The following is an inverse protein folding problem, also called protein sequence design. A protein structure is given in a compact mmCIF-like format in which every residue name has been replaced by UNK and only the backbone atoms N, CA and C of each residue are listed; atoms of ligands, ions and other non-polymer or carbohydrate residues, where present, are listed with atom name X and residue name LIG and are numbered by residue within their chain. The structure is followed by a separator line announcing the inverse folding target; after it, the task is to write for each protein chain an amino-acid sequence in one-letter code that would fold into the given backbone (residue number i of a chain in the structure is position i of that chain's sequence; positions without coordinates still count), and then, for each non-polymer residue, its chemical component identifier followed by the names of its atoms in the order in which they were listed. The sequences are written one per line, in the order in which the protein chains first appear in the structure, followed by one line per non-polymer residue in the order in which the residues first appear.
data_IF_994207834006
#
_entry.id   IF_994207834006
#
_cell.length_a   1.000
_cell.length_b   1.000
_cell.length_c   1.000
_cell.angle_alpha   90.00
_cell.angle_beta   90.00
_cell.angle_gamma   90.00
#
_symmetry.space_group_name_H-M   'P 1'
#
loop_
_entity.id
_entity.type
_entity.pdbx_description
1 polymer ?
#
# COMPACT_ATOMS: atom_id res chain seq x y z
N UNK A 1 -12.14 22.64 31.00
CA UNK A 1 -13.12 23.41 31.80
C UNK A 1 -12.28 24.87 31.22
N UNK A 2 -12.69 25.60 30.54
CA UNK A 2 -12.46 27.08 30.50
C UNK A 2 -11.07 27.62 30.40
N UNK A 3 -10.77 29.25 29.28
CA UNK A 3 -9.80 29.56 29.09
C UNK A 3 -8.76 30.43 29.63
N UNK A 4 -7.59 31.14 29.23
CA UNK A 4 -7.21 32.19 29.37
C UNK A 4 -6.35 32.70 27.73
N UNK A 5 -6.98 33.76 27.50
CA UNK A 5 -6.95 34.88 26.58
C UNK A 5 -4.82 35.16 26.09
N UNK A 6 -4.82 35.70 25.07
CA UNK A 6 -3.46 35.98 24.25
C UNK A 6 -3.20 37.74 24.86
N UNK A 7 -1.88 37.89 24.42
CA UNK A 7 -1.24 38.88 24.34
C UNK A 7 -0.19 38.56 23.27
N UNK A 8 0.09 39.49 22.19
CA UNK A 8 1.02 39.42 21.01
C UNK A 8 2.43 40.51 21.48
N UNK A 9 3.33 40.48 21.99
CA UNK A 9 4.14 41.03 20.96
C UNK A 9 6.26 40.97 21.06
N UNK A 10 6.91 40.59 20.19
CA UNK A 10 8.19 40.61 20.00
C UNK A 10 8.99 39.00 20.04
N UNK A 11 9.51 39.24 19.05
CA UNK A 11 10.21 38.00 18.31
C UNK A 11 11.02 36.69 18.60
N UNK A 12 11.47 35.83 18.86
CA UNK A 12 12.29 34.76 18.83
C UNK A 12 11.65 33.27 18.92
N UNK A 13 12.06 32.79 17.38
CA UNK A 13 12.51 31.09 17.33
C UNK A 13 11.87 30.23 19.16
N UNK A 14 10.94 29.96 19.01
CA UNK A 14 10.88 28.45 19.46
C UNK A 14 10.84 27.54 19.24
N UNK A 15 12.43 26.70 19.34
CA UNK A 15 12.12 25.18 19.50
C UNK A 15 11.60 24.65 20.50
N UNK A 16 11.18 23.06 20.57
CA UNK A 16 10.79 22.23 21.67
C UNK A 16 11.30 21.87 22.44
N UNK A 17 10.67 21.41 23.82
CA UNK A 17 12.11 20.84 24.39
C UNK A 17 11.62 18.94 24.60
N UNK A 18 12.20 18.39 24.39
CA UNK A 18 12.79 17.57 25.18
C UNK A 18 13.25 17.01 26.20
N UNK A 19 12.42 17.14 27.72
CA UNK A 19 12.92 16.64 29.00
C UNK A 19 13.01 14.88 29.05
N UNK A 20 14.27 14.98 29.20
CA UNK A 20 14.38 13.33 29.93
C UNK A 20 15.49 13.80 31.04
N UNK A 21 14.66 13.47 32.11
CA UNK A 21 15.60 13.05 33.81
C UNK A 21 16.26 12.41 33.60
N UNK A 22 16.87 12.96 34.34
CA UNK A 22 18.39 11.96 34.86
C UNK A 22 19.54 12.66 35.72
N UNK A 23 19.37 12.49 36.83
CA UNK A 23 20.30 12.77 37.96
C UNK A 23 20.93 14.54 38.58
N UNK A 24 20.08 13.93 39.57
CA UNK A 24 21.29 14.68 40.86
C UNK A 24 21.51 16.23 40.58
N UNK A 25 20.88 17.11 41.32
CA UNK A 25 21.73 18.65 41.04
C UNK A 25 22.13 18.82 42.38
N UNK A 26 23.70 18.58 42.95
CA UNK A 26 24.31 19.64 44.10
C UNK A 26 25.02 20.96 44.01
N UNK A 27 24.36 21.95 44.60
CA UNK A 27 24.81 23.48 44.03
C UNK A 27 25.65 22.98 45.13
N UNK A 28 26.94 24.10 45.35
CA UNK A 28 27.91 24.23 45.90
C UNK A 28 27.72 25.94 45.81
N UNK A 29 27.66 26.55 47.22
CA UNK A 29 27.92 27.99 46.77
C UNK A 29 28.74 28.15 48.25
N UNK A 30 30.24 29.01 47.84
CA UNK A 30 31.31 29.03 48.74
C UNK A 30 31.32 30.62 49.47
N UNK A 31 30.76 31.12 50.17
CA UNK A 31 30.92 32.25 50.97
C UNK A 31 30.49 31.39 52.34
N UNK A 32 31.85 31.46 53.39
CA UNK A 32 31.54 31.49 55.09
C UNK A 32 31.08 32.66 55.60
N UNK A 33 30.08 31.98 56.35
CA UNK A 33 29.51 32.32 57.46
C UNK A 33 28.45 30.82 57.84
N UNK A 34 28.98 30.42 59.07
CA UNK A 34 28.33 29.56 60.20
C UNK A 34 26.86 30.33 61.13
N UNK A 35 26.28 29.75 60.60
CA UNK A 35 24.90 30.20 61.57
C UNK A 35 24.06 28.43 62.23
N UNK A 36 24.52 28.43 63.19
CA UNK A 36 24.09 26.80 63.64
C UNK A 36 22.37 27.28 63.93
N UNK A 37 21.73 26.74 62.88
CA UNK A 37 20.36 26.71 64.03
C UNK A 37 20.20 25.17 64.20
N UNK A 38 19.75 24.76 65.14
CA UNK A 38 19.12 23.34 66.01
C UNK A 38 17.41 23.82 65.49
N UNK A 39 17.44 22.72 64.40
CA UNK A 39 15.90 22.38 63.88
C UNK A 39 16.11 21.19 64.62
N UNK A 40 15.01 20.82 65.67
CA UNK A 40 14.60 19.33 66.38
C UNK A 40 13.64 19.30 64.98
N UNK A 41 14.16 18.58 63.82
CA UNK A 41 13.02 18.06 63.48
C UNK A 41 12.62 16.23 64.17
N UNK A 42 11.56 16.35 64.55
CA UNK A 42 10.98 14.85 65.00
C UNK A 42 11.41 13.98 63.39
N UNK A 43 11.39 12.30 63.94
CA UNK A 43 11.75 11.29 62.80
C UNK A 43 10.58 11.27 62.41
N UNK A 44 9.58 12.00 61.31
CA UNK A 44 8.48 11.65 60.27
C UNK A 44 9.23 10.30 59.79
N UNK A 45 9.50 9.46 60.64
CA UNK A 45 9.17 8.08 59.59
C UNK A 45 8.31 7.93 58.70
N UNK A 46 8.01 8.14 56.99
CA UNK A 46 7.25 7.81 56.18
C UNK A 46 7.02 6.36 56.62
N UNK A 47 5.94 6.18 56.66
CA UNK A 47 5.29 4.38 57.06
C UNK A 47 6.04 4.25 55.41
N UNK A 48 6.92 2.79 55.79
CA UNK A 48 7.28 2.34 54.72
C UNK A 48 6.08 1.38 54.02
N UNK A 49 5.11 2.14 52.80
CA UNK A 49 4.16 1.37 52.24
C UNK A 49 4.88 0.38 52.36
N UNK A 50 5.22 -0.80 52.91
CA UNK A 50 5.40 -2.02 52.30
C UNK A 50 3.95 -2.70 51.50
N UNK A 51 4.52 -2.38 50.06
CA UNK A 51 3.39 -2.77 49.24
C UNK A 51 4.19 -4.12 49.15
N UNK A 52 3.22 -5.42 49.56
CA UNK A 52 3.58 -6.20 49.72
C UNK A 52 4.22 -7.03 48.39
N UNK A 53 5.26 -7.57 48.55
CA UNK A 53 5.63 -8.21 47.57
C UNK A 53 4.90 -8.94 46.48
N UNK A 54 3.71 -9.43 46.84
CA UNK A 54 2.49 -10.06 46.27
C UNK A 54 2.11 -8.77 45.58
N UNK A 55 1.53 -7.65 45.86
CA UNK A 55 0.97 -6.70 45.42
C UNK A 55 1.98 -5.50 44.38
N UNK A 56 3.74 -5.95 44.38
CA UNK A 56 4.29 -5.72 43.01
C UNK A 56 4.38 -6.60 42.31
N UNK A 57 4.45 -7.70 42.09
CA UNK A 57 4.52 -8.57 41.70
C UNK A 57 3.14 -8.78 40.15
N UNK A 58 1.91 -8.57 41.10
CA UNK A 58 0.56 -8.38 40.62
C UNK A 58 1.38 -7.05 39.95
N UNK A 59 1.52 -5.78 40.25
CA UNK A 59 1.42 -4.70 39.13
C UNK A 59 2.73 -4.64 38.05
N UNK A 60 3.73 -5.41 38.12
CA UNK A 60 4.59 -6.08 37.46
C UNK A 60 3.82 -7.02 36.02
N UNK A 61 3.09 -7.88 36.55
CA UNK A 61 2.24 -8.58 35.74
C UNK A 61 1.31 -7.78 34.40
N UNK A 62 0.55 -6.95 35.61
CA UNK A 62 -0.41 -6.25 34.99
C UNK A 62 0.38 -5.20 33.85
N UNK A 63 1.59 -4.71 34.16
CA UNK A 63 2.35 -4.11 33.29
C UNK A 63 3.04 -4.91 31.87
N UNK A 64 3.30 -5.65 32.28
CA UNK A 64 3.70 -6.71 31.59
C UNK A 64 2.06 -7.55 30.56
N UNK A 65 1.64 -7.71 30.99
CA UNK A 65 0.46 -7.99 29.99
C UNK A 65 -0.22 -6.47 29.17
N UNK A 66 -0.08 -5.23 29.86
CA UNK A 66 0.07 -4.22 29.02
C UNK A 66 1.04 -3.98 27.89
N UNK A 67 2.29 -3.97 27.75
CA UNK A 67 3.08 -4.02 27.37
C UNK A 67 2.76 -4.88 26.26
N UNK A 68 2.72 -6.29 26.25
CA UNK A 68 2.17 -7.02 25.47
C UNK A 68 0.88 -6.61 24.67
N UNK A 69 0.14 -6.33 24.98
CA UNK A 69 -0.79 -5.76 24.42
C UNK A 69 -0.52 -4.74 23.25
N UNK A 70 0.20 -3.65 23.66
CA UNK A 70 1.04 -2.66 23.07
C UNK A 70 1.77 -3.12 22.05
N UNK A 71 2.35 -3.80 21.71
CA UNK A 71 3.69 -4.41 20.84
C UNK A 71 2.58 -5.28 20.18
N UNK A 72 1.75 -5.94 20.03
CA UNK A 72 0.98 -6.56 19.02
C UNK A 72 0.37 -5.82 18.36
N UNK A 73 0.52 -4.26 18.20
CA UNK A 73 -0.72 -3.24 17.38
C UNK A 73 0.14 -3.11 15.98
N UNK A 74 0.96 -4.27 15.23
CA UNK A 74 1.62 -3.63 13.69
C UNK A 74 0.12 -3.92 12.82
N UNK A 75 -0.27 -2.58 12.32
CA UNK A 75 -1.27 -1.94 12.16
C UNK A 75 -1.35 -3.03 10.67
N UNK A 76 -2.27 -3.84 10.19
CA UNK A 76 -2.19 -4.86 8.79
C UNK A 76 -2.31 -4.12 7.87
N UNK A 77 -1.45 -3.66 6.95
CA UNK A 77 -1.94 -3.25 5.59
C UNK A 77 -3.16 -3.55 5.45
N UNK A 78 -4.14 -1.84 5.68
CA UNK A 78 -5.84 -2.11 4.90
C UNK A 78 -5.74 -1.65 3.47
N UNK A 79 -6.18 -2.55 2.68
CA UNK A 79 -6.83 -2.05 1.22
C UNK A 79 -7.94 -0.91 1.28
N UNK A 80 -8.20 0.13 0.28
CA UNK A 80 -8.84 1.03 0.22
C UNK A 80 -9.42 0.64 -1.01
N UNK A 81 -11.10 1.37 -1.50
CA UNK A 81 -11.30 1.25 -2.68
C UNK A 81 -10.81 2.14 -3.23
N UNK A 82 -10.66 1.41 -5.04
CA UNK A 82 -9.56 2.00 -5.74
C UNK A 82 -8.58 2.03 -5.76
N UNK A 83 -8.04 1.16 -4.70
CA UNK A 83 -6.43 0.41 -5.24
C UNK A 83 -6.64 -0.56 -5.92
N UNK A 84 -5.61 -0.33 -6.79
CA UNK A 84 -4.60 -1.08 -8.09
C UNK A 84 -3.94 -2.50 -7.08
N UNK A 85 -4.19 -3.72 -7.78
CA UNK A 85 -3.43 -5.09 -7.36
C UNK A 85 -3.25 -5.22 -8.78
N UNK A 86 -1.71 -4.86 -8.96
CA UNK A 86 -0.32 -5.28 -9.80
C UNK A 86 -0.54 -6.74 -9.57
N UNK A 87 -0.42 -7.83 -10.20
CA UNK A 87 0.09 -9.20 -9.55
C UNK A 87 0.56 -9.76 -11.02
N UNK A 88 0.98 -10.91 -10.58
CA UNK A 88 1.26 -12.03 -11.98
C UNK A 88 -0.01 -13.19 -11.29
N UNK A 89 0.04 -13.50 -12.21
CA UNK A 89 -1.08 -14.90 -13.03
C UNK A 89 -0.38 -15.86 -12.59
N UNK A 90 -1.18 -17.09 -11.82
CA UNK A 90 -0.59 -18.34 -11.51
C UNK A 90 -0.32 -19.13 -12.41
N UNK A 91 -0.89 -18.88 -13.37
CA UNK A 91 -0.51 -19.37 -15.09
C UNK A 91 0.50 -19.12 -15.67
N UNK A 92 1.37 -18.14 -15.57
CA UNK A 92 2.44 -16.90 -15.86
C UNK A 92 3.87 -17.96 -15.18
N UNK A 93 4.00 -19.30 -15.48
CA UNK A 93 5.04 -19.92 -14.61
C UNK A 93 6.42 -20.16 -15.28
N UNK A 94 6.20 -19.75 -16.45
CA UNK A 94 7.38 -18.96 -17.22
C UNK A 94 7.97 -17.29 -16.50
N UNK A 95 6.73 -16.79 -16.52
CA UNK A 95 7.15 -15.46 -15.61
C UNK A 95 8.20 -15.71 -14.19
N UNK A 96 7.43 -16.64 -13.70
CA UNK A 96 7.91 -16.68 -11.89
C UNK A 96 9.52 -17.40 -12.20
N UNK A 97 9.72 -18.08 -13.26
CA UNK A 97 10.66 -18.87 -13.52
C UNK A 97 11.77 -17.86 -13.80
N UNK A 98 11.48 -17.02 -14.52
CA UNK A 98 12.41 -15.81 -14.89
C UNK A 98 12.52 -15.01 -13.98
N UNK A 99 11.84 -14.65 -12.67
CA UNK A 99 11.99 -13.45 -11.95
C UNK A 99 12.77 -14.68 -11.32
N UNK A 100 12.54 -15.80 -10.45
CA UNK A 100 13.72 -16.94 -9.59
C UNK A 100 14.83 -16.77 -10.10
N UNK A 101 15.30 -17.28 -11.52
CA UNK A 101 16.57 -17.25 -12.14
C UNK A 101 17.42 -15.77 -12.35
N UNK A 102 16.59 -14.83 -12.24
CA UNK A 102 17.41 -13.17 -12.01
C UNK A 102 17.28 -12.66 -10.99
N UNK A 103 16.47 -12.94 -9.88
CA UNK A 103 16.92 -12.42 -8.82
C UNK A 103 18.29 -12.14 -8.04
N UNK A 104 18.92 -10.53 -8.27
CA UNK A 104 19.58 -9.61 -7.43
C UNK A 104 18.37 -8.75 -7.09
N UNK A 105 18.98 -7.68 -5.89
CA UNK A 105 17.56 -7.39 -5.11
C UNK A 105 17.24 -6.08 -5.59
N UNK A 106 17.10 -5.99 -6.83
CA UNK A 106 17.03 -4.93 -7.22
C UNK A 106 16.06 -4.66 -9.19
N UNK A 107 15.55 -5.84 -9.38
CA UNK A 107 14.71 -6.57 -10.40
C UNK A 107 13.41 -6.28 -10.03
N UNK A 108 12.56 -5.46 -11.83
CA UNK A 108 11.17 -4.90 -11.11
C UNK A 108 10.81 -6.47 -11.68
N UNK A 109 9.24 -6.31 -11.10
CA UNK A 109 8.24 -7.66 -10.87
C UNK A 109 7.84 -7.46 -12.48
N UNK A 110 7.36 -8.69 -13.48
CA UNK A 110 7.00 -8.27 -14.72
C UNK A 110 5.18 -8.71 -14.07
N UNK A 111 4.64 -7.47 -13.55
CA UNK A 111 3.41 -7.68 -13.30
C UNK A 111 2.54 -8.04 -14.55
N UNK A 112 1.45 -9.23 -14.62
CA UNK A 112 0.69 -9.86 -16.53
C UNK A 112 -0.55 -9.27 -15.68
N UNK A 113 -1.37 -8.97 -14.73
CA UNK A 113 -2.15 -8.86 -14.22
C UNK A 113 -2.83 -7.23 -13.75
N UNK A 114 -3.46 -6.91 -13.87
CA UNK A 114 -4.02 -5.70 -13.09
C UNK A 114 -5.40 -5.52 -12.43
N UNK A 115 -6.36 -5.33 -11.29
CA UNK A 115 -7.62 -5.11 -10.90
C UNK A 115 -7.65 -4.41 -9.72
N UNK A 116 -8.54 -3.71 -9.99
CA UNK A 116 -9.27 -2.66 -9.38
C UNK A 116 -9.96 -2.46 -7.61
N UNK A 117 -9.55 -2.40 -6.51
CA UNK A 117 -10.58 -2.80 -5.02
C UNK A 117 -11.71 -1.96 -5.27
N UNK A 118 -13.21 -2.69 -4.83
CA UNK A 118 -13.74 -2.19 -4.64
C UNK A 118 -13.88 -3.23 -2.98
N UNK A 119 -14.65 -1.87 -2.11
CA UNK A 119 -14.81 -2.25 -0.36
C UNK A 119 -16.40 -1.75 -0.56
N UNK A 120 -17.29 -2.79 -0.25
CA UNK A 120 -18.92 -2.61 -0.64
C UNK A 120 -19.42 -3.27 1.06
N UNK A 121 -19.88 -2.88 1.82
CA UNK A 121 -20.82 -3.10 3.00
C UNK A 121 -19.11 -4.29 4.41
N UNK A 122 -18.56 -3.56 4.39
CA UNK A 122 -17.17 -4.11 4.85
C UNK A 122 -16.68 -5.56 3.92
N UNK A 123 -17.27 -5.84 2.57
CA UNK A 123 -16.57 -6.87 1.99
C UNK A 123 -15.83 -6.27 0.49
N UNK A 124 -14.67 -7.02 0.42
CA UNK A 124 -13.50 -6.66 -0.56
C UNK A 124 -13.88 -7.79 -2.01
N UNK A 125 -14.01 -6.74 -2.88
CA UNK A 125 -13.93 -7.44 -4.42
C UNK A 125 -12.20 -6.47 -5.08
N UNK A 126 -12.52 -7.46 -6.08
CA UNK A 126 -11.64 -6.52 -7.43
C UNK A 126 -12.22 -6.84 -8.62
N UNK A 127 -12.57 -5.76 -8.69
CA UNK A 127 -13.47 -5.05 -10.54
C UNK A 127 -12.22 -5.70 -11.87
N UNK A 128 -12.16 -6.42 -12.26
CA UNK A 128 -11.08 -7.06 -12.99
C UNK A 128 -12.01 -7.82 -14.48
N UNK A 129 -11.14 -7.47 -15.72
CA UNK A 129 -10.99 -8.15 -16.96
C UNK A 129 -10.14 -9.52 -17.07
N UNK A 130 -10.60 -10.72 -16.33
CA UNK A 130 -10.16 -11.87 -16.78
C UNK A 130 -10.08 -13.08 -17.76
N UNK A 131 -9.28 -13.69 -17.73
CA UNK A 131 -10.07 -14.72 -18.91
C UNK A 131 -10.41 -15.90 -18.04
N UNK A 132 -11.38 -16.70 -18.30
CA UNK A 132 -12.09 -16.65 -19.54
C UNK A 132 -13.53 -15.75 -18.85
N UNK A 133 -13.69 -15.10 -18.05
CA UNK A 133 -14.56 -14.50 -17.56
C UNK A 133 -15.17 -13.20 -18.31
N UNK A 134 -14.11 -12.39 -18.55
CA UNK A 134 -14.36 -11.24 -19.18
C UNK A 134 -14.23 -10.10 -17.64
N UNK A 135 -15.09 -9.09 -17.91
CA UNK A 135 -15.52 -8.18 -17.01
C UNK A 135 -16.05 -8.96 -15.64
N UNK A 136 -15.59 -8.80 -14.42
CA UNK A 136 -16.17 -9.76 -13.08
C UNK A 136 -15.84 -8.74 -11.74
N UNK A 137 -16.61 -8.95 -11.26
CA UNK A 137 -16.26 -8.53 -9.71
C UNK A 137 -15.99 -9.80 -8.87
N UNK A 138 -14.39 -10.46 -8.65
CA UNK A 138 -13.40 -11.38 -7.87
C UNK A 138 -13.86 -10.77 -6.17
N UNK A 139 -14.55 -12.42 -5.67
CA UNK A 139 -14.04 -11.86 -4.22
C UNK A 139 -12.66 -11.51 -3.88
N UNK A 140 -12.16 -10.81 -3.18
CA UNK A 140 -10.56 -10.51 -2.66
C UNK A 140 -9.63 -11.81 -2.52
N UNK A 141 -10.17 -12.94 -1.69
CA UNK A 141 -9.63 -14.25 -1.45
C UNK A 141 -9.34 -14.79 -2.28
N UNK A 142 -10.60 -14.83 -3.91
CA UNK A 142 -10.45 -15.70 -5.20
C UNK A 142 -9.35 -14.90 -5.74
N UNK A 143 -8.95 -13.50 -6.22
CA UNK A 143 -8.05 -12.69 -6.47
C UNK A 143 -6.95 -13.20 -6.03
N UNK A 144 -6.52 -13.32 -5.04
CA UNK A 144 -5.14 -14.14 -4.01
C UNK A 144 -5.02 -15.25 -4.76
N UNK A 145 -5.98 -16.14 -4.40
CA UNK A 145 -5.79 -17.92 -4.50
C UNK A 145 -5.42 -17.83 -6.75
N UNK A 146 -5.63 -16.88 -7.81
CA UNK A 146 -5.15 -16.66 -8.96
C UNK A 146 -3.80 -16.59 -9.11
N UNK A 147 -3.36 -15.89 -7.62
CA UNK A 147 -1.59 -14.83 -7.96
C UNK A 147 -0.80 -15.90 -7.92
N UNK A 148 0.39 -15.98 -8.62
CA UNK A 148 1.49 -16.82 -7.98
C UNK A 148 2.04 -16.59 -6.74
N UNK A 149 3.02 -17.34 -6.28
CA UNK A 149 3.45 -17.08 -5.07
C UNK A 149 4.75 -17.37 -5.15
N UNK A 150 5.70 -16.80 -4.36
CA UNK A 150 7.09 -16.86 -4.66
C UNK A 150 7.43 -16.95 -3.03
N UNK A 151 8.27 -17.99 -2.47
CA UNK A 151 8.79 -18.58 -1.46
C UNK A 151 7.28 -17.82 0.06
N UNK A 152 6.51 -18.49 -0.20
CA UNK A 152 5.27 -18.38 0.62
C UNK A 152 4.36 -17.03 0.60
N UNK A 153 4.51 -15.96 -0.84
CA UNK A 153 4.09 -14.72 -0.67
C UNK A 153 3.57 -14.40 -1.61
N UNK A 154 2.41 -14.07 -1.98
CA UNK A 154 2.11 -13.62 -3.02
C UNK A 154 2.65 -12.49 -3.70
N UNK A 155 2.75 -12.45 -5.19
CA UNK A 155 3.49 -11.74 -6.03
C UNK A 155 2.48 -10.28 -6.58
N UNK A 156 1.92 -9.75 -5.14
CA UNK A 156 0.95 -8.54 -5.62
C UNK A 156 1.41 -7.11 -4.97
N UNK A 157 1.71 -6.26 -5.87
CA UNK A 157 2.16 -5.07 -5.38
C UNK A 157 0.62 -3.54 -5.48
N UNK A 158 0.20 -3.09 -4.48
CA UNK A 158 -1.28 -2.54 -4.38
C UNK A 158 -0.46 -0.87 -4.42
N UNK A 159 -0.81 -0.55 -5.73
CA UNK A 159 -1.07 0.74 -6.31
C UNK A 159 -2.21 1.57 -5.55
N UNK A 160 -2.02 2.71 -5.45
CA UNK A 160 -2.70 4.24 -5.27
C UNK A 160 -2.69 5.15 -6.58
N UNK A 161 -3.46 5.66 -6.40
CA UNK A 161 -3.19 6.83 -7.56
C UNK A 161 -2.92 8.10 -6.71
N UNK A 162 -2.27 8.70 -7.03
CA UNK A 162 -1.37 10.07 -6.50
C UNK A 162 -2.38 10.99 -6.01
N UNK A 163 -2.13 12.17 -4.94
CA UNK A 163 -3.69 13.28 -4.54
C UNK A 163 -4.24 13.41 -5.68
N UNK A 164 -3.10 14.03 -6.32
CA UNK A 164 -3.82 15.03 -7.53
C UNK A 164 -4.94 13.81 -8.76
N UNK A 165 -5.06 12.52 -8.44
CA UNK A 165 -5.92 12.03 -9.16
C UNK A 165 -7.10 11.34 -8.11
N UNK A 166 -6.94 11.23 -7.12
CA UNK A 166 -7.89 11.03 -5.90
C UNK A 166 -9.07 10.64 -5.87
N UNK A 167 -9.56 11.96 -6.42
CA UNK A 167 -10.89 12.61 -7.28
C UNK A 167 -11.71 11.91 -7.95
N UNK A 168 -10.41 11.07 -8.84
CA UNK A 168 -11.77 9.77 -10.02
C UNK A 168 -12.03 8.85 -9.54
N UNK A 169 -11.37 8.27 -8.06
CA UNK A 169 -11.48 6.68 -7.72
C UNK A 169 -13.26 6.20 -7.91
N UNK A 170 -13.87 7.38 -6.95
CA UNK A 170 -15.44 6.97 -6.65
C UNK A 170 -16.64 6.92 -8.14
N UNK A 171 -16.25 8.03 -9.42
CA UNK A 171 -16.31 8.01 -10.84
C UNK A 171 -15.67 6.03 -11.58
N UNK A 172 -14.17 5.90 -11.57
CA UNK A 172 -13.94 4.92 -11.36
C UNK A 172 -14.08 3.57 -11.45
N UNK A 173 -14.51 3.56 -10.14
CA UNK A 173 -15.63 2.28 -9.72
C UNK A 173 -16.56 2.09 -10.42
N UNK A 174 -17.54 3.27 -10.60
CA UNK A 174 -18.62 2.99 -11.27
C UNK A 174 -18.73 2.46 -12.56
N UNK A 175 -17.60 3.02 -13.37
CA UNK A 175 -17.40 3.31 -14.99
C UNK A 175 -16.71 1.88 -15.33
N UNK A 176 -16.02 0.93 -14.24
CA UNK A 176 -15.38 -0.43 -14.28
C UNK A 176 -17.21 -1.71 -14.22
N UNK A 177 -17.58 -1.15 -13.01
CA UNK A 177 -19.13 -1.75 -12.95
C UNK A 177 -20.13 -1.45 -14.08
N UNK A 178 -19.83 -0.80 -14.83
CA UNK A 178 -21.07 -0.49 -15.69
C UNK A 178 -20.32 -1.56 -17.45
N UNK A 179 -19.07 -1.97 -16.89
CA UNK A 179 -18.80 -3.12 -17.97
C UNK A 179 -18.24 -4.54 -17.71
N UNK A 180 -19.36 -5.25 -16.47
CA UNK A 180 -19.58 -5.98 -15.87
C UNK A 180 -20.13 -7.09 -16.76
N UNK A 181 -19.70 -8.45 -17.35
CA UNK A 181 -20.59 -9.08 -17.91
C UNK A 181 -19.70 -9.04 -19.40
N UNK A 182 -19.18 -8.35 -19.41
CA UNK A 182 -18.62 -7.88 -20.62
C UNK A 182 -17.50 -8.94 -20.83
N UNK A 183 -17.01 -9.49 -22.68
CA UNK A 183 -16.05 -10.45 -22.88
C UNK A 183 -14.55 -9.61 -22.25
N UNK A 184 -13.57 -10.72 -22.08
CA UNK A 184 -12.16 -10.10 -22.16
C UNK A 184 -11.72 -10.29 -23.62
N UNK A 185 -10.83 -9.20 -23.87
CA UNK A 185 -10.22 -9.26 -25.27
C UNK A 185 -9.43 -9.48 -25.44
N UNK A 186 -9.09 -10.55 -26.11
CA UNK A 186 -7.99 -11.49 -26.89
C UNK A 186 -7.61 -10.59 -27.75
N UNK A 187 -8.21 -9.76 -28.66
CA UNK A 187 -7.10 -8.77 -29.49
C UNK A 187 -6.62 -7.75 -29.46
N UNK A 188 -6.50 -7.37 -28.02
CA UNK A 188 -6.07 -6.46 -27.09
C UNK A 188 -6.29 -4.97 -28.35
N UNK A 189 -7.61 -4.60 -28.26
CA UNK A 189 -7.86 -3.81 -28.95
C UNK A 189 -9.18 -2.18 -28.31
N UNK A 190 -8.49 -1.51 -28.38
CA UNK A 190 -9.42 0.05 -27.51
C UNK A 190 -10.46 0.39 -27.99
N UNK A 191 -10.62 -0.66 -29.41
CA UNK A 191 -11.86 -0.22 -30.38
C UNK A 191 -13.42 -1.15 -30.19
N UNK A 192 -13.06 -2.03 -29.73
CA UNK A 192 -14.11 -3.43 -29.60
C UNK A 192 -14.78 -2.96 -27.98
N UNK A 193 -15.53 -4.15 -27.81
CA UNK A 193 -16.46 -3.88 -26.60
C UNK A 193 -16.53 -4.81 -25.80
N UNK A 194 -15.16 -5.16 -26.08
CA UNK A 194 -14.44 -6.50 -24.78
C UNK A 194 -13.43 -5.86 -24.08
N UNK A 195 -12.57 -5.82 -22.81
CA UNK A 195 -11.89 -5.60 -22.32
C UNK A 195 -10.73 -6.47 -21.52
N UNK A 196 -9.36 -6.12 -21.67
CA UNK A 196 -8.19 -6.82 -21.10
C UNK A 196 -8.21 -5.88 -19.70
N UNK A 197 -7.38 -6.56 -18.92
CA UNK A 197 -6.89 -5.97 -17.71
C UNK A 197 -7.03 -4.83 -17.23
N UNK A 198 -5.62 -4.43 -18.01
CA UNK A 198 -5.16 -2.95 -17.69
C UNK A 198 -5.84 -1.81 -18.62
N UNK A 199 -6.89 -2.38 -19.28
CA UNK A 199 -7.74 -1.32 -20.27
C UNK A 199 -8.67 -1.04 -19.39
N UNK A 200 -9.57 -2.27 -18.92
CA UNK A 200 -10.54 -1.61 -18.34
C UNK A 200 -10.52 -0.60 -17.33
N UNK A 201 -9.25 -0.79 -16.18
CA UNK A 201 -8.62 0.06 -15.17
C UNK A 201 -8.50 1.36 -15.92
N UNK A 202 -7.75 1.67 -16.88
CA UNK A 202 -7.57 2.78 -18.14
C UNK A 202 -9.00 3.48 -18.60
N UNK A 203 -9.93 3.00 -18.85
CA UNK A 203 -11.37 3.33 -18.97
C UNK A 203 -12.05 3.97 -17.91
N UNK A 204 -11.96 3.38 -16.88
CA UNK A 204 -12.23 3.56 -15.39
C UNK A 204 -11.95 4.73 -15.36
N UNK A 205 -10.71 5.19 -14.78
CA UNK A 205 -9.81 6.22 -14.11
C UNK A 205 -9.32 7.53 -15.24
N UNK A 206 -10.71 8.09 -15.25
CA UNK A 206 -10.77 9.26 -16.10
C UNK A 206 -11.16 10.67 -15.31
N UNK A 207 -10.01 11.26 -16.15
CA UNK A 207 -9.99 13.25 -15.27
C UNK A 207 -11.76 13.98 -15.60
N UNK A 208 -11.56 14.92 -14.91
CA UNK A 208 -12.46 15.85 -15.11
C UNK A 208 -13.49 15.94 -16.49
N UNK A 209 -12.57 16.49 -17.38
CA UNK A 209 -12.76 16.33 -18.78
C UNK A 209 -13.11 14.83 -19.48
N UNK A 210 -13.74 13.92 -18.89
CA UNK A 210 -13.42 12.33 -19.20
C UNK A 210 -12.03 11.79 -19.86
N UNK A 211 -10.91 12.25 -19.72
CA UNK A 211 -9.99 11.43 -20.80
C UNK A 211 -9.62 10.81 -19.52
N UNK A 212 -8.99 9.10 -20.12
CA UNK A 212 -7.79 8.45 -19.70
C UNK A 212 -6.56 9.64 -18.58
N UNK A 213 -6.78 8.72 -17.69
CA UNK A 213 -5.27 9.55 -16.50
C UNK A 213 -4.05 8.40 -16.80
N UNK A 214 -4.73 7.22 -17.43
CA UNK A 214 -3.32 6.45 -17.61
C UNK A 214 -3.17 6.92 -19.24
N UNK A 215 -1.79 7.39 -19.82
CA UNK A 215 -1.56 7.46 -21.09
C UNK A 215 -1.46 6.04 -22.00
N UNK A 216 -1.84 5.95 -23.13
CA UNK A 216 -1.77 4.71 -24.21
C UNK A 216 -0.25 4.51 -24.11
N UNK A 217 0.36 3.90 -24.27
CA UNK A 217 1.81 3.34 -24.80
C UNK A 217 1.65 2.34 -25.93
N UNK A 218 2.28 2.53 -27.14
CA UNK A 218 2.92 1.77 -28.28
C UNK A 218 2.81 0.04 -27.56
N UNK A 219 1.87 -0.04 -28.13
CA UNK A 219 2.40 -2.44 -27.87
C UNK A 219 3.76 -3.01 -28.23
N UNK A 220 4.28 -3.83 -27.84
CA UNK A 220 4.99 -4.36 -28.11
C UNK A 220 4.93 -5.72 -27.86
N UNK A 221 5.14 -6.83 -28.64
CA UNK A 221 4.85 -8.45 -28.99
C UNK A 221 6.32 -8.75 -29.56
N UNK A 222 7.12 -7.98 -29.44
CA UNK A 222 8.29 -8.32 -29.75
C UNK A 222 9.17 -9.13 -28.53
N UNK A 223 9.90 -10.21 -28.82
CA UNK A 223 10.79 -10.60 -27.59
C UNK A 223 11.93 -9.38 -28.00
N UNK A 224 12.39 -9.75 -26.48
CA UNK A 224 13.79 -8.31 -26.48
C UNK A 224 14.99 -8.80 -26.74
N UNK A 225 15.23 -9.95 -26.84
CA UNK A 225 16.14 -10.44 -27.26
C UNK A 225 16.49 -10.72 -28.64
N UNK A 226 15.64 -11.16 -29.90
CA UNK A 226 15.32 -11.00 -30.76
C UNK A 226 14.78 -9.90 -31.58
N UNK A 227 14.07 -9.18 -31.16
CA UNK A 227 13.90 -7.84 -31.60
C UNK A 227 12.27 -8.13 -32.54
N UNK A 228 12.18 -9.76 -32.82
CA UNK A 228 11.27 -10.10 -33.61
C UNK A 228 9.64 -10.82 -32.84
N UNK A 229 8.72 -10.65 -33.37
CA UNK A 229 7.44 -10.86 -33.07
C UNK A 229 7.75 -12.26 -31.86
N UNK A 230 7.10 -12.29 -31.18
CA UNK A 230 7.15 -13.95 -30.49
C UNK A 230 6.17 -14.92 -31.42
N UNK A 231 6.80 -15.99 -31.32
CA UNK A 231 6.05 -16.98 -31.81
C UNK A 231 4.57 -17.13 -31.52
N UNK A 232 4.60 -17.04 -29.75
CA UNK A 232 2.99 -17.21 -29.49
C UNK A 232 2.00 -16.40 -30.15
N UNK A 233 2.62 -15.38 -29.78
CA UNK A 233 1.38 -13.94 -30.78
C UNK A 233 1.28 -13.65 -31.67
N UNK A 234 2.02 -14.46 -33.00
CA UNK A 234 1.65 -14.98 -33.94
C UNK A 234 0.41 -15.75 -34.08
N UNK A 235 0.62 -17.39 -33.56
CA UNK A 235 -0.18 -17.89 -33.30
C UNK A 235 -1.43 -17.37 -32.41
N UNK A 236 -1.23 -16.76 -31.80
CA UNK A 236 -2.32 -16.16 -30.58
C UNK A 236 -3.44 -15.50 -31.83
N UNK A 237 -2.77 -14.32 -32.55
CA UNK A 237 -3.40 -13.29 -33.44
C UNK A 237 -4.10 -14.38 -34.84
N UNK A 238 -3.11 -15.22 -35.38
CA UNK A 238 -3.69 -16.10 -36.76
C UNK A 238 -4.99 -16.83 -36.42
N UNK A 239 -5.16 -17.02 -35.16
CA UNK A 239 -6.43 -18.07 -34.56
C UNK A 239 -7.21 -16.98 -34.35
N UNK A 240 -7.77 -15.78 -34.15
CA UNK A 240 -8.27 -14.68 -34.17
C UNK A 240 -8.81 -14.25 -35.25
N UNK A 241 -7.88 -14.76 -36.82
CA UNK A 241 -7.52 -13.86 -38.01
C UNK A 241 -7.71 -12.42 -37.80
N UNK A 242 -6.96 -11.54 -37.57
CA UNK A 242 -6.16 -10.58 -37.05
C UNK A 242 -5.02 -10.47 -36.78
N UNK A 243 -4.53 -8.81 -37.44
CA UNK A 243 -3.30 -9.13 -37.28
C UNK A 243 -1.90 -8.96 -35.79
N UNK A 244 -1.02 -8.58 -35.81
CA UNK A 244 -0.47 -8.53 -34.62
C UNK A 244 -0.63 -7.39 -34.06
N UNK A 245 -0.95 -6.42 -33.21
CA UNK A 245 -1.72 -5.42 -33.25
C UNK A 245 -0.20 -4.41 -32.38
N UNK A 246 0.90 -4.91 -32.90
CA UNK A 246 2.27 -4.16 -32.76
C UNK A 246 2.36 -2.87 -33.11
N UNK A 247 2.61 -2.01 -32.19
CA UNK A 247 2.55 -0.31 -32.59
C UNK A 247 1.38 0.43 -32.18
N UNK A 248 0.18 -0.32 -31.75
CA UNK A 248 -0.83 0.38 -31.47
C UNK A 248 -0.87 0.70 -30.12
N UNK A 249 -1.91 1.76 -29.84
CA UNK A 249 -1.85 2.15 -28.30
C UNK A 249 -2.73 0.80 -27.97
N UNK A 250 -1.96 0.87 -26.79
CA UNK A 250 -2.40 0.24 -25.64
C UNK A 250 -2.06 0.24 -24.19
N UNK A 251 -2.57 -0.93 -23.24
CA UNK A 251 -1.92 -0.28 -21.65
C UNK A 251 -1.72 -2.04 -21.74
N UNK A 252 -0.75 -1.89 -20.28
CA UNK A 252 0.00 -2.75 -19.53
C UNK A 252 0.13 -2.93 -18.28
N UNK A 253 0.00 -4.11 -17.36
CA UNK A 253 0.12 -3.90 -15.60
C UNK A 253 1.49 -3.11 -15.19
N UNK A 254 2.65 -4.27 -16.06
CA UNK A 254 3.64 -3.31 -15.28
C UNK A 254 3.96 -1.90 -15.81
N UNK A 255 3.72 -1.88 -16.77
CA UNK A 255 4.37 0.40 -17.26
C UNK A 255 3.33 0.89 -16.56
N UNK A 256 1.54 0.16 -16.23
CA UNK A 256 0.95 1.07 -14.92
C UNK A 256 1.21 1.29 -14.16
N UNK A 257 1.75 -0.04 -13.15
CA UNK A 257 2.29 0.06 -12.11
C UNK A 257 4.13 1.17 -12.20
N UNK A 258 4.33 1.75 -12.96
CA UNK A 258 5.55 2.52 -13.14
C UNK A 258 4.79 4.02 -13.02
N UNK A 259 3.99 4.24 -13.66
CA UNK A 259 3.04 5.37 -13.68
C UNK A 259 3.39 6.41 -12.76
N UNK A 260 3.58 7.67 -13.03
CA UNK A 260 3.73 8.37 -12.10
C UNK A 260 2.73 9.00 -11.47
N UNK A 261 1.52 8.59 -12.49
CA UNK A 261 -0.03 8.44 -11.17
C UNK A 261 -0.14 7.69 -10.66
N UNK A 262 0.49 6.62 -10.20
CA UNK A 262 0.74 5.61 -9.04
C UNK A 262 2.11 5.70 -7.83
N UNK A 263 1.34 5.11 -6.81
CA UNK A 263 2.32 5.21 -6.06
C UNK A 263 1.98 3.94 -5.20
N UNK A 264 3.56 2.66 -5.27
CA UNK A 264 3.42 1.38 -4.64
C UNK A 264 3.20 1.83 -3.01
N UNK A 265 1.58 1.82 -2.50
CA UNK A 265 2.00 1.99 -1.15
C UNK A 265 2.18 0.29 -0.39
N UNK A 266 2.25 -0.54 -0.89
CA UNK A 266 2.29 -2.01 -0.58
C UNK A 266 2.63 -3.24 -1.65
N UNK A 267 3.47 -3.96 -0.86
CA UNK A 267 4.17 -5.22 -1.96
C UNK A 267 3.95 -6.31 -0.98
N UNK A 268 3.16 -7.51 -1.32
CA UNK A 268 2.86 -8.56 -0.44
C UNK A 268 4.18 -9.87 -0.16
N UNK A 269 5.71 -9.32 -1.26
CA UNK A 269 6.62 -10.34 -1.43
C UNK A 269 7.82 -9.31 -0.71
#
# INVERSE_FOLDING_TARGET
MYPIIVDRRYWGTVTPVYVRLCGYCKIRFNSGERLSFFVFAPPLTLPRVLIMPQLRFLFSLLLVVLFQACVNMQSRFELQTGDLLFSVGKDSSELVAAIQTSTGQDKEIPFSHVGMVSIENGRSYVLEATHPGGVVKTPLKAFFNETAVLNGKHLIAVGRVTSDFEYTIANAIKNAEKHLGKGYDYAYSETNDQFYCSELVRFAFLDSHGKPIFEPQAMSFKNPQTGDIDAYWIKHFEKLGKPVPEGEPGTNPADMAQSPVIKIVHKYY
#
